data_IF_233342260731
#
_entry.id   IF_233342260731
#
_cell.length_a   1.000
_cell.length_b   1.000
_cell.length_c   1.000
_cell.angle_alpha   90.00
_cell.angle_beta   90.00
_cell.angle_gamma   90.00
#
_symmetry.space_group_name_H-M   'P 1'
#
loop_
_entity.id
_entity.type
_entity.pdbx_description
1 polymer ?
#
# COMPACT_ATOMS: atom_id res chain seq x y z
N UNK A 1 -32.93 76.40 15.60
CA UNK A 1 -32.29 75.44 16.52
C UNK A 1 -32.06 74.43 15.70
N UNK A 2 -31.23 74.01 15.00
CA UNK A 2 -31.05 73.06 14.52
C UNK A 2 -30.37 71.70 14.59
N UNK A 3 -30.69 70.25 15.37
CA UNK A 3 -29.56 69.25 15.64
C UNK A 3 -29.27 68.67 14.77
N UNK A 4 -28.06 68.13 14.63
CA UNK A 4 -27.64 67.49 13.81
C UNK A 4 -27.58 66.00 14.12
N UNK A 5 -27.87 65.51 13.20
CA UNK A 5 -28.20 63.65 12.84
C UNK A 5 -26.77 63.31 12.53
N UNK A 6 -26.15 62.45 13.43
CA UNK A 6 -24.85 61.93 13.85
C UNK A 6 -25.05 60.59 12.98
N UNK A 7 -24.36 60.30 11.84
CA UNK A 7 -24.43 58.98 11.30
C UNK A 7 -23.46 58.22 11.88
N UNK A 8 -24.25 56.73 12.98
CA UNK A 8 -23.19 55.77 13.20
C UNK A 8 -23.19 54.75 12.20
N UNK A 9 -21.58 54.65 11.31
CA UNK A 9 -21.17 53.55 10.76
C UNK A 9 -21.76 52.71 11.49
N UNK A 10 -22.38 51.34 11.14
CA UNK A 10 -22.30 49.88 11.37
C UNK A 10 -21.34 49.04 10.75
N UNK A 11 -20.29 48.70 11.66
CA UNK A 11 -19.09 47.72 11.43
C UNK A 11 -19.89 46.66 11.17
N UNK A 12 -20.22 46.11 10.02
CA UNK A 12 -20.34 44.79 10.09
C UNK A 12 -19.19 43.58 10.31
N UNK A 13 -19.18 43.46 11.03
CA UNK A 13 -17.64 42.28 11.09
C UNK A 13 -18.25 40.96 10.87
N UNK A 14 -18.27 40.62 9.55
CA UNK A 14 -18.00 39.31 8.82
C UNK A 14 -16.95 38.53 9.78
N UNK A 15 -17.15 37.36 10.52
CA UNK A 15 -17.08 36.70 10.97
C UNK A 15 -16.52 35.13 9.92
N UNK A 16 -15.76 35.60 8.98
CA UNK A 16 -14.94 34.36 8.25
C UNK A 16 -15.16 32.98 9.14
N UNK A 17 -16.16 31.91 8.86
CA UNK A 17 -15.63 31.34 9.71
C UNK A 17 -15.14 30.39 8.90
N UNK A 18 -13.40 30.25 9.06
CA UNK A 18 -12.38 29.15 8.66
C UNK A 18 -13.24 27.83 9.07
N UNK A 19 -13.96 26.90 8.47
CA UNK A 19 -14.07 25.67 8.81
C UNK A 19 -12.66 24.92 8.33
N UNK A 20 -12.40 24.39 9.70
CA UNK A 20 -11.00 23.36 9.25
C UNK A 20 -11.50 22.72 7.67
N UNK A 21 -10.71 22.96 6.76
CA UNK A 21 -10.64 22.22 5.91
C UNK A 21 -9.97 20.29 5.81
N UNK A 22 -10.67 19.82 6.86
CA UNK A 22 -10.07 18.58 7.32
C UNK A 22 -9.84 18.06 5.43
N UNK A 23 -8.55 18.28 4.91
CA UNK A 23 -8.26 17.13 4.03
C UNK A 23 -8.88 15.54 4.45
N UNK A 24 -9.58 15.34 3.90
CA UNK A 24 -9.79 13.99 3.70
C UNK A 24 -8.28 12.93 3.34
N UNK A 25 -7.81 12.76 4.58
CA UNK A 25 -7.02 11.68 3.96
C UNK A 25 -7.31 10.60 2.96
N UNK A 26 -6.56 10.98 2.03
CA UNK A 26 -7.06 9.90 1.04
C UNK A 26 -6.80 8.86 0.84
N UNK A 27 -7.57 7.61 0.71
CA UNK A 27 -7.69 6.19 1.87
C UNK A 27 -6.50 6.03 0.78
N UNK A 28 -5.85 5.66 1.87
CA UNK A 28 -4.75 4.90 1.99
C UNK A 28 -4.52 3.44 1.20
N UNK A 29 -6.12 2.87 0.69
CA UNK A 29 -6.21 1.83 0.43
C UNK A 29 -7.42 2.26 -0.59
N UNK A 30 -6.80 1.22 -1.73
CA UNK A 30 -7.17 0.67 -3.06
C UNK A 30 -8.31 -0.01 -3.40
N UNK A 31 -9.40 -0.45 -4.10
CA UNK A 31 -9.26 -1.48 -4.61
C UNK A 31 -9.85 -1.76 -6.14
N UNK A 32 -8.96 -2.66 -6.70
CA UNK A 32 -8.96 -3.03 -8.04
C UNK A 32 -9.00 -3.88 -8.44
N UNK A 33 -10.09 -3.98 -9.68
CA UNK A 33 -10.24 -5.26 -11.09
C UNK A 33 -9.69 -4.66 -11.91
N UNK A 34 -9.02 -6.62 -12.56
CA UNK A 34 -8.35 -6.19 -13.22
C UNK A 34 -8.74 -7.63 -14.10
N UNK A 35 -9.28 -7.43 -15.30
CA UNK A 35 -8.89 -9.16 -15.97
C UNK A 35 -10.15 -10.23 -15.08
N UNK A 36 -9.10 -11.27 -14.26
CA UNK A 36 -9.68 -12.41 -13.80
C UNK A 36 -9.59 -11.85 -12.34
N UNK A 37 -8.80 -10.84 -11.79
CA UNK A 37 -7.88 -10.86 -10.79
C UNK A 37 -9.15 -8.92 -10.08
N UNK A 38 -9.13 -9.55 -8.71
CA UNK A 38 -9.39 -8.40 -7.78
C UNK A 38 -8.14 -8.23 -6.75
N UNK A 39 -8.03 -7.46 -6.18
CA UNK A 39 -7.07 -6.89 -5.25
C UNK A 39 -7.27 -5.70 -4.35
N UNK A 40 -6.96 -5.62 -2.97
CA UNK A 40 -7.05 -4.60 -2.82
C UNK A 40 -5.37 -3.94 -2.17
N UNK A 41 -5.09 -2.85 -2.13
CA UNK A 41 -3.48 -2.47 -2.17
C UNK A 41 -3.56 -0.95 -0.70
N UNK A 42 -2.33 -1.00 -0.11
CA UNK A 42 -2.47 -0.13 0.39
C UNK A 42 -1.20 0.41 0.08
N UNK A 43 -1.13 1.91 0.60
CA UNK A 43 0.13 2.47 0.05
C UNK A 43 0.83 3.04 1.25
N UNK A 44 2.42 2.74 0.91
CA UNK A 44 3.63 2.99 1.77
C UNK A 44 3.55 4.10 2.74
N UNK A 45 4.15 4.16 3.61
CA UNK A 45 4.18 5.90 4.22
C UNK A 45 5.13 6.12 4.44
N UNK A 46 6.46 5.54 4.29
CA UNK A 46 7.78 5.88 3.80
C UNK A 46 8.41 6.81 2.37
N UNK A 47 7.67 5.63 1.42
CA UNK A 47 8.20 5.98 -0.41
C UNK A 47 6.82 5.89 -1.10
N UNK A 48 6.39 6.89 -1.73
CA UNK A 48 5.30 7.53 -2.21
C UNK A 48 5.54 6.16 -3.27
N UNK A 49 4.68 5.67 -3.87
CA UNK A 49 4.42 4.63 -4.50
C UNK A 49 5.31 3.43 -4.27
N UNK A 50 5.43 2.93 -3.14
CA UNK A 50 5.39 1.40 -2.63
C UNK A 50 4.23 1.27 -2.55
N UNK A 51 3.71 0.02 -2.50
CA UNK A 51 2.64 -0.91 -2.12
C UNK A 51 2.39 -1.71 -1.57
N UNK A 52 1.96 -2.49 -0.69
CA UNK A 52 1.57 -3.71 -0.08
C UNK A 52 -0.01 -4.51 -1.03
N UNK A 53 0.23 -5.63 -1.63
CA UNK A 53 -0.82 -5.72 -2.40
C UNK A 53 -1.72 -7.13 -2.09
N UNK A 54 -2.58 -7.30 -2.42
CA UNK A 54 -3.62 -8.65 -1.48
C UNK A 54 -4.16 -9.11 -2.98
N UNK A 55 -3.79 -10.26 -3.78
CA UNK A 55 -4.70 -10.35 -5.23
C UNK A 55 -5.09 -11.03 -4.57
N UNK A 56 -6.57 -11.31 -5.00
CA UNK A 56 -7.51 -12.53 -5.31
C UNK A 56 -8.01 -13.02 -6.76
N UNK A 57 -7.47 -14.31 -7.08
CA UNK A 57 -7.93 -14.90 -8.78
C UNK A 57 -9.22 -15.39 -8.31
N UNK A 58 -10.33 -15.46 -9.28
CA UNK A 58 -11.60 -15.62 -9.60
C UNK A 58 -11.44 -16.97 -9.70
N UNK A 59 -10.09 -17.84 -10.98
CA UNK A 59 -10.48 -18.93 -10.84
C UNK A 59 -9.59 -19.68 -10.33
N UNK A 60 -9.25 -19.78 -9.16
CA UNK A 60 -9.67 -20.43 -7.99
C UNK A 60 -10.66 -20.02 -7.06
N UNK A 61 -11.62 -19.52 -7.07
CA UNK A 61 -13.15 -19.47 -6.57
C UNK A 61 -12.24 -18.04 -4.91
N UNK A 62 -11.69 -17.28 -5.54
CA UNK A 62 -11.10 -16.31 -4.73
C UNK A 62 -10.83 -16.74 -3.12
N UNK A 63 -10.43 -18.34 -3.50
CA UNK A 63 -9.97 -18.99 -1.73
C UNK A 63 -8.41 -19.18 -1.35
N UNK A 64 -7.50 -18.01 -2.40
CA UNK A 64 -6.35 -18.07 -2.01
C UNK A 64 -5.66 -16.30 -2.41
N UNK A 65 -5.08 -15.64 -1.38
CA UNK A 65 -4.52 -14.00 -1.45
C UNK A 65 -2.79 -14.94 -2.21
N UNK A 66 -2.99 -13.74 -2.85
CA UNK A 66 -1.05 -13.57 -3.54
C UNK A 66 -0.75 -12.63 -3.14
N UNK A 67 0.07 -12.52 -1.79
CA UNK A 67 0.59 -11.18 -1.11
C UNK A 67 1.84 -11.25 -2.03
N UNK A 68 2.01 -9.54 -2.34
CA UNK A 68 3.59 -8.64 -2.52
C UNK A 68 3.40 -7.54 -1.71
N UNK A 69 4.89 -7.41 -2.30
CA UNK A 69 4.97 -5.91 -2.04
C UNK A 69 5.83 -5.23 -3.23
N UNK A 70 5.49 -3.95 -3.21
CA UNK A 70 6.55 -3.30 -4.30
C UNK A 70 7.40 -2.21 -3.60
N UNK A 71 8.31 -1.97 -3.93
CA UNK A 71 9.89 -0.80 -3.64
C UNK A 71 9.44 -0.07 -4.82
N UNK A 72 9.70 1.45 -5.03
CA UNK A 72 10.05 2.25 -6.37
C UNK A 72 11.96 2.43 -5.70
N UNK A 73 12.58 2.83 -6.24
CA UNK A 73 13.53 2.84 -6.55
C UNK A 73 14.23 3.97 -7.91
N UNK A 74 14.79 5.03 -7.53
CA UNK A 74 15.86 5.87 -8.22
C UNK A 74 17.05 5.20 -8.69
N UNK A 75 17.44 4.49 -8.12
CA UNK A 75 18.35 3.95 -8.29
C UNK A 75 18.46 2.52 -9.58
N UNK A 76 20.08 2.58 -10.64
CA UNK A 76 19.66 2.49 -11.93
C UNK A 76 20.78 1.31 -11.85
N UNK A 77 21.26 0.19 -11.32
CA UNK A 77 22.36 -0.61 -12.10
C UNK A 77 22.26 -1.43 -13.06
N UNK A 78 23.02 -1.57 -14.01
CA UNK A 78 22.98 -2.13 -15.46
C UNK A 78 22.48 -3.60 -14.74
N UNK A 79 22.89 -4.08 -13.93
CA UNK A 79 22.08 -5.55 -13.43
C UNK A 79 20.91 -5.81 -13.07
N UNK A 80 20.12 -4.58 -12.66
CA UNK A 80 18.85 -4.44 -11.88
C UNK A 80 17.86 -5.48 -12.43
N UNK A 81 17.74 -6.03 -13.97
CA UNK A 81 16.73 -6.63 -14.40
C UNK A 81 17.16 -8.29 -14.01
N UNK A 82 18.40 -8.43 -13.30
CA UNK A 82 18.82 -9.81 -12.88
C UNK A 82 18.27 -10.29 -11.47
N UNK A 83 17.61 -9.00 -10.90
CA UNK A 83 16.78 -9.79 -9.45
C UNK A 83 15.74 -10.28 -10.05
N UNK A 84 15.16 -10.60 -11.29
CA UNK A 84 14.20 -10.87 -11.33
C UNK A 84 13.92 -12.72 -11.58
N UNK A 85 13.16 -13.13 -10.50
CA UNK A 85 13.03 -14.57 -9.95
C UNK A 85 13.67 -14.91 -9.18
N UNK A 86 14.73 -14.30 -8.20
CA UNK A 86 15.40 -14.22 -7.27
C UNK A 86 14.60 -14.08 -6.26
N UNK A 87 15.29 -14.62 -4.76
CA UNK A 87 14.84 -14.32 -3.59
C UNK A 87 15.59 -13.73 -2.94
N UNK A 88 15.25 -12.47 -2.07
CA UNK A 88 16.49 -12.15 -1.01
C UNK A 88 15.63 -12.12 0.32
N UNK A 89 16.77 -11.96 1.11
CA UNK A 89 16.38 -11.59 2.56
C UNK A 89 15.36 -10.44 2.85
N UNK A 90 14.12 -10.96 3.57
CA UNK A 90 13.46 -9.66 4.01
C UNK A 90 13.82 -10.09 5.75
N UNK A 91 12.96 -8.10 6.73
CA UNK A 91 12.95 -8.26 7.86
C UNK A 91 11.56 -7.58 7.80
N UNK A 92 10.71 -8.43 8.69
CA UNK A 92 9.29 -8.44 9.27
C UNK A 92 9.45 -7.64 10.39
N UNK A 93 8.99 -6.17 10.70
CA UNK A 93 9.38 -5.58 11.86
C UNK A 93 10.78 -5.49 12.82
N UNK A 94 11.65 -6.24 11.51
CA UNK A 94 13.22 -5.66 12.55
C UNK A 94 13.46 -7.24 12.43
N UNK A 95 12.29 -7.89 13.02
CA UNK A 95 12.52 -8.91 13.93
C UNK A 95 12.77 -10.55 13.40
N UNK A 96 11.65 -10.64 12.28
CA UNK A 96 11.34 -12.20 12.28
C UNK A 96 12.05 -12.28 10.10
N UNK A 97 13.21 -12.77 10.45
CA UNK A 97 13.70 -13.13 9.12
C UNK A 97 12.74 -13.97 7.77
N UNK A 98 12.99 -13.66 6.94
CA UNK A 98 12.06 -13.97 6.04
C UNK A 98 12.37 -14.37 4.43
N UNK A 99 12.01 -14.60 3.45
CA UNK A 99 12.56 -14.48 2.21
C UNK A 99 11.35 -13.98 0.82
N UNK A 100 11.67 -12.93 0.53
CA UNK A 100 10.82 -12.72 -0.39
C UNK A 100 11.20 -12.73 -2.09
N UNK A 101 10.09 -13.37 -3.29
CA UNK A 101 10.64 -13.49 -4.95
C UNK A 101 10.71 -12.23 -5.06
N UNK A 102 11.19 -11.62 -6.03
CA UNK A 102 11.27 -10.61 -7.41
C UNK A 102 10.25 -11.31 -8.13
N UNK A 103 9.11 -10.73 -8.90
CA UNK A 103 8.34 -11.19 -9.68
C UNK A 103 7.99 -10.08 -10.67
N UNK A 104 8.81 -8.79 -10.61
CA UNK A 104 8.62 -7.70 -11.43
C UNK A 104 9.54 -7.11 -11.20
N UNK A 105 10.56 -6.50 -12.51
CA UNK A 105 11.44 -5.17 -12.47
C UNK A 105 10.60 -4.68 -13.71
N UNK A 106 10.14 -3.45 -13.60
CA UNK A 106 9.54 -2.47 -14.49
C UNK A 106 10.19 -1.10 -14.47
N UNK A 107 10.78 -0.70 -15.45
CA UNK A 107 10.81 1.03 -15.20
C UNK A 107 10.07 1.99 -15.05
N UNK A 108 9.63 2.56 -14.26
CA UNK A 108 8.49 3.33 -13.83
C UNK A 108 9.15 4.94 -13.18
N UNK A 109 8.60 5.73 -13.64
CA UNK A 109 8.82 7.49 -14.09
C UNK A 109 10.12 7.63 -14.09
N UNK A 110 11.07 8.05 -13.13
CA UNK A 110 12.47 8.22 -13.58
C UNK A 110 13.39 7.09 -12.81
N UNK A 111 12.86 5.85 -12.54
CA UNK A 111 13.58 4.77 -11.58
C UNK A 111 12.51 3.29 -12.12
N UNK A 112 12.93 2.54 -11.02
CA UNK A 112 12.37 1.39 -11.67
C UNK A 112 11.18 0.88 -9.95
N UNK A 113 10.16 -0.03 -10.68
CA UNK A 113 8.77 -0.23 -9.54
C UNK A 113 9.66 -2.35 -9.34
N UNK A 114 9.76 -2.23 -8.40
CA UNK A 114 10.21 -3.72 -7.76
C UNK A 114 9.30 -4.51 -7.38
N UNK A 115 8.80 -5.63 -7.80
CA UNK A 115 7.64 -5.82 -6.78
C UNK A 115 7.98 -7.66 -6.19
N UNK A 116 8.18 -7.76 -5.29
CA UNK A 116 8.05 -9.27 -4.59
C UNK A 116 6.99 -9.99 -4.20
N UNK A 117 7.44 -10.84 -3.99
CA UNK A 117 6.22 -12.12 -3.52
C UNK A 117 6.60 -13.14 -2.30
N UNK A 118 5.50 -12.52 -1.54
CA UNK A 118 5.69 -13.48 -0.12
C UNK A 118 4.98 -15.02 -0.13
N UNK A 119 4.13 -15.00 -0.95
CA UNK A 119 3.66 -16.02 -1.38
C UNK A 119 2.00 -16.33 -1.61
N UNK A 120 1.28 -17.45 -1.77
CA UNK A 120 0.26 -17.42 -1.88
C UNK A 120 -0.33 -18.52 -0.62
N UNK A 121 -1.82 -17.86 -0.03
CA UNK A 121 -2.07 -18.28 1.62
C UNK A 121 -3.47 -18.37 1.16
N UNK A 122 -4.22 -19.39 1.95
CA UNK A 122 -5.66 -19.61 1.56
C UNK A 122 -6.14 -17.97 3.43
N UNK A 123 -7.24 -17.18 2.53
CA UNK A 123 -7.03 -16.47 2.60
C UNK A 123 -7.84 -15.78 3.75
N UNK A 124 -8.83 -16.31 4.26
CA UNK A 124 -9.15 -16.21 5.42
C UNK A 124 -8.47 -16.71 6.85
N UNK A 125 -7.28 -16.76 7.04
CA UNK A 125 -6.58 -17.80 8.20
C UNK A 125 -5.46 -16.89 7.82
N UNK A 126 -4.90 -16.71 6.12
CA UNK A 126 -3.66 -15.34 6.31
C UNK A 126 -4.21 -13.89 6.28
N UNK A 127 -5.12 -13.82 6.39
CA UNK A 127 -5.60 -12.24 6.56
C UNK A 127 -6.04 -11.97 8.29
N UNK A 128 -6.70 -12.76 8.75
CA UNK A 128 -6.80 -13.37 9.78
C UNK A 128 -5.36 -13.03 11.02
N UNK A 129 -4.47 -13.80 10.50
CA UNK A 129 -2.71 -13.71 11.01
C UNK A 129 -2.59 -12.36 10.75
N UNK A 130 -2.62 -11.83 9.69
CA UNK A 130 -1.86 -10.36 9.48
C UNK A 130 -2.25 -9.56 10.17
N UNK A 131 -3.96 -9.61 10.62
CA UNK A 131 -4.82 -8.53 11.16
C UNK A 131 -4.30 -8.60 12.62
N UNK A 132 -3.86 -10.10 13.24
CA UNK A 132 -3.63 -9.85 14.78
C UNK A 132 -1.94 -9.80 14.87
N UNK A 133 -1.05 -9.98 14.14
CA UNK A 133 0.34 -9.84 13.90
C UNK A 133 0.07 -8.32 14.06
N UNK A 134 -0.85 -7.05 13.44
CA UNK A 134 -0.75 -5.71 13.31
C UNK A 134 -1.39 -5.16 14.61
N UNK A 135 -2.41 -6.08 15.29
CA UNK A 135 -2.81 -5.23 16.65
C UNK A 135 -1.91 -6.08 17.74
N UNK A 136 -1.20 -6.69 17.86
CA UNK A 136 0.14 -7.09 18.62
C UNK A 136 1.59 -5.87 18.58
N UNK A 137 2.03 -5.89 17.20
CA UNK A 137 2.97 -4.95 16.57
C UNK A 137 2.55 -3.34 16.69
N UNK A 138 1.77 -3.36 16.54
CA UNK A 138 1.18 -2.11 15.84
C UNK A 138 2.02 -1.45 14.90
N UNK A 139 2.73 -2.40 14.16
CA UNK A 139 3.34 -1.68 13.15
C UNK A 139 3.49 -2.72 12.04
N UNK A 140 3.59 -2.76 10.97
CA UNK A 140 3.86 -3.37 9.68
C UNK A 140 4.75 -2.92 8.53
N UNK A 141 5.95 -3.44 9.02
CA UNK A 141 7.20 -2.96 8.23
C UNK A 141 7.97 -4.06 7.64
N UNK A 142 8.21 -4.10 6.45
CA UNK A 142 9.31 -4.69 5.36
C UNK A 142 11.12 -3.93 5.14
N UNK A 143 11.58 -4.70 5.62
CA UNK A 143 12.97 -4.22 5.63
C UNK A 143 13.89 -5.27 4.55
N UNK A 144 14.22 -4.19 2.90
CA UNK A 144 15.05 -5.48 2.63
C UNK A 144 16.35 -5.54 3.01
N UNK A 145 16.88 -6.49 3.40
CA UNK A 145 18.20 -6.79 3.81
C UNK A 145 19.42 -7.09 2.58
N UNK A 146 20.43 -7.07 3.03
CA UNK A 146 21.60 -7.69 2.49
C UNK A 146 21.80 -9.06 2.76
N UNK A 147 22.30 -9.81 1.32
CA UNK A 147 22.61 -11.15 1.49
C UNK A 147 23.69 -12.17 1.30
N UNK A 148 23.83 -12.97 0.94
CA UNK A 148 25.34 -13.02 0.54
C UNK A 148 25.77 -12.76 -0.69
N UNK A 149 25.41 -12.54 -1.68
CA UNK A 149 25.42 -12.12 -3.13
C UNK A 149 24.74 -11.00 -3.44
N UNK A 150 23.98 -10.07 -2.11
CA UNK A 150 23.66 -9.16 -2.81
C UNK A 150 23.30 -8.07 -1.31
N UNK A 151 23.55 -6.48 -2.11
CA UNK A 151 23.54 -5.78 -1.10
C UNK A 151 22.39 -4.60 -1.68
N UNK A 152 21.44 -4.46 -0.64
CA UNK A 152 19.94 -3.91 -0.42
C UNK A 152 19.98 -2.30 -1.03
N UNK A 153 20.97 -1.45 -0.76
CA UNK A 153 21.62 -0.40 -0.95
C UNK A 153 22.17 -0.23 -2.64
N UNK A 154 22.21 -1.26 -2.98
CA UNK A 154 22.99 -0.69 -4.59
C UNK A 154 21.46 -0.82 -5.41
N UNK A 155 20.39 -1.35 -5.23
CA UNK A 155 19.47 -1.65 -6.00
C UNK A 155 18.20 -0.68 -5.35
N UNK A 156 18.08 -0.07 -3.71
CA UNK A 156 17.07 1.09 -3.42
C UNK A 156 17.63 1.75 -2.50
N UNK A 157 17.63 3.16 -2.85
CA UNK A 157 17.57 4.32 -2.15
C UNK A 157 16.93 4.26 -0.79
N UNK A 158 16.08 4.05 -0.91
CA UNK A 158 15.32 2.95 0.62
C UNK A 158 14.78 1.65 0.55
N UNK A 159 15.32 1.81 2.10
CA UNK A 159 15.40 -0.60 1.83
C UNK A 159 14.11 -0.85 2.90
N UNK A 160 13.52 0.30 3.42
CA UNK A 160 12.31 -0.17 4.70
C UNK A 160 11.57 0.46 4.13
N UNK A 161 10.13 0.34 4.15
CA UNK A 161 8.53 0.79 4.39
C UNK A 161 7.83 0.01 5.15
N UNK A 162 6.93 0.71 5.75
CA UNK A 162 5.37 0.39 6.42
C UNK A 162 4.31 1.05 6.09
N UNK A 163 3.72 -0.26 6.24
CA UNK A 163 2.19 -0.05 5.71
C UNK A 163 0.77 -0.28 7.17
N UNK A 164 -0.14 1.10 7.13
CA UNK A 164 -1.32 0.89 8.20
C UNK A 164 -2.39 -0.06 7.52
N UNK A 165 -2.46 -1.58 8.79
CA UNK A 165 -3.20 -2.46 8.42
C UNK A 165 -5.21 -2.39 8.88
N UNK A 166 -5.15 -1.38 9.72
CA UNK A 166 -5.90 -1.05 10.16
C UNK A 166 -7.72 -1.26 9.77
N UNK A 167 -7.70 -1.10 8.25
CA UNK A 167 -8.75 -1.38 7.50
C UNK A 167 -8.57 -2.66 6.50
N UNK A 168 -7.47 -3.67 7.02
CA UNK A 168 -7.03 -4.75 6.61
C UNK A 168 -8.43 -5.87 5.98
N UNK A 169 -9.39 -6.06 7.29
CA UNK A 169 -10.63 -6.72 7.53
C UNK A 169 -11.54 -6.28 6.16
N UNK A 170 -12.38 -5.13 6.16
CA UNK A 170 -13.03 -4.75 5.23
C UNK A 170 -12.47 -4.70 4.16
N UNK A 171 -11.52 -4.27 3.77
CA UNK A 171 -10.97 -3.87 2.43
C UNK A 171 -10.92 -5.52 2.16
N UNK A 172 -10.31 -6.02 2.25
CA UNK A 172 -9.78 -7.52 1.98
C UNK A 172 -11.72 -8.13 1.41
N UNK A 173 -12.38 -8.04 2.80
CA UNK A 173 -13.85 -8.35 2.57
C UNK A 173 -14.85 -7.84 1.19
N UNK A 174 -14.01 -5.96 0.46
CA UNK A 174 -14.61 -5.98 -0.28
C UNK A 174 -14.12 -6.16 -1.73
N UNK A 175 -12.63 -6.64 -1.46
CA UNK A 175 -11.94 -7.37 -2.70
C UNK A 175 -12.29 -8.40 -2.95
N UNK A 176 -12.92 -9.59 -1.76
CA UNK A 176 -13.11 -11.46 -1.96
C UNK A 176 -14.57 -10.67 -2.41
N UNK A 177 -15.68 -9.26 -2.70
CA UNK A 177 -16.61 -9.31 -2.92
C UNK A 177 -16.64 -9.47 -4.86
N UNK A 178 -15.73 -8.10 -4.94
CA UNK A 178 -15.55 -8.05 -6.04
C UNK A 178 -15.05 -9.26 -6.64
N UNK A 179 -14.03 -10.14 -6.79
CA UNK A 179 -13.19 -11.41 -7.33
C UNK A 179 -14.38 -12.28 -7.31
N UNK A 180 -15.66 -12.45 -6.74
CA UNK A 180 -16.79 -13.13 -6.50
C UNK A 180 -17.82 -12.66 -7.54
N UNK A 181 -18.03 -11.56 -7.93
CA UNK A 181 -18.59 -10.99 -9.28
C UNK A 181 -17.81 -11.45 -10.21
N UNK A 182 -16.86 -11.56 -10.46
CA UNK A 182 -15.72 -11.66 -11.67
C UNK A 182 -16.11 -13.15 -11.92
N UNK A 183 -15.70 -14.24 -10.76
CA UNK A 183 -16.33 -15.37 -10.97
C UNK A 183 -17.10 -15.88 -11.53
N UNK A 184 -18.43 -15.29 -11.06
CA UNK A 184 -19.81 -15.41 -11.69
C UNK A 184 -20.41 -14.57 -12.54
N UNK A 185 -19.42 -13.75 -13.79
CA UNK A 185 -19.83 -13.42 -14.56
C UNK A 185 -19.18 -14.21 -16.11
N UNK A 186 -18.46 -15.00 -15.54
CA UNK A 186 -17.57 -15.84 -16.17
C UNK A 186 -18.15 -17.14 -16.38
N UNK A 187 -18.58 -17.49 -15.64
CA UNK A 187 -19.94 -18.71 -15.60
C UNK A 187 -20.68 -19.04 -16.82
#
# INVERSE_FOLDING_TARGET
MRIPLTLFPILIWTFVILAPLNALAEEEWTITKFDKLSYAAVSGEVTHGDTLNFFLRSEDNCAKVWNTFTFYTYEKPGDIHQLLDRHFPIKLNGKVELTAKVVLVKPFLMGYRVAFSLGEFPVKEYIHFLHEFYQEEKKYEIEIVDGLNFQAKKYFDITANNWKLDNLIPKMLEANKVCKEISNSNS
#
